data_IF_177422098582
#
_entry.id   IF_177422098582
#
_cell.length_a   1.000
_cell.length_b   1.000
_cell.length_c   1.000
_cell.angle_alpha   90.00
_cell.angle_beta   90.00
_cell.angle_gamma   90.00
#
_symmetry.space_group_name_H-M   'P 1'
#
loop_
_entity.id
_entity.type
_entity.pdbx_description
1 polymer ?
#
# COMPACT_ATOMS: atom_id res chain seq x y z
N UNK A 1 -14.52 2.86 13.27
CA UNK A 1 -13.92 3.00 11.94
C UNK A 1 -14.39 1.86 10.58
N UNK A 2 -15.14 2.77 9.67
CA UNK A 2 -15.74 2.30 8.53
C UNK A 2 -14.70 1.55 8.00
N UNK A 3 -14.75 0.43 7.32
CA UNK A 3 -14.10 -0.42 6.35
C UNK A 3 -13.91 -0.01 5.41
N UNK A 4 -12.70 -0.05 4.58
CA UNK A 4 -12.02 0.25 3.00
C UNK A 4 -12.18 -1.03 2.50
N UNK A 5 -11.24 -1.50 3.04
CA UNK A 5 -11.23 -3.07 2.35
C UNK A 5 -11.36 -3.72 3.58
N UNK A 6 -12.82 -4.83 3.04
CA UNK A 6 -12.98 -6.31 4.62
C UNK A 6 -12.08 -7.39 4.10
N UNK A 7 -11.72 -7.92 5.17
CA UNK A 7 -10.97 -8.93 5.16
C UNK A 7 -12.02 -10.20 4.75
N UNK A 8 -11.47 -11.15 3.91
CA UNK A 8 -12.17 -12.22 3.53
C UNK A 8 -11.19 -13.78 2.66
N UNK A 9 -11.57 -14.86 2.88
CA UNK A 9 -10.89 -15.83 2.09
C UNK A 9 -9.91 -15.17 0.77
N UNK A 10 -10.55 -14.13 0.01
CA UNK A 10 -10.34 -13.67 -1.72
C UNK A 10 -9.16 -12.24 -1.32
N UNK A 11 -8.82 -11.63 0.29
CA UNK A 11 -8.35 -10.99 0.63
C UNK A 11 -6.29 -11.58 1.27
N UNK A 12 -6.40 -13.28 0.83
CA UNK A 12 -5.36 -13.75 1.64
C UNK A 12 -3.95 -13.33 0.68
N UNK A 13 -2.59 -12.77 1.51
CA UNK A 13 -1.47 -12.93 1.05
C UNK A 13 -0.85 -14.61 1.74
N UNK A 14 -0.20 -15.50 0.96
CA UNK A 14 0.38 -16.52 0.92
C UNK A 14 1.35 -16.52 0.88
N UNK A 15 2.18 -16.47 2.16
CA UNK A 15 4.20 -16.69 2.43
C UNK A 15 4.42 -17.95 2.37
N UNK A 16 5.62 -18.48 1.55
CA UNK A 16 6.03 -19.32 2.36
C UNK A 16 6.86 -19.34 3.46
N UNK A 17 7.32 -20.86 4.15
CA UNK A 17 7.87 -20.47 5.49
C UNK A 17 9.28 -20.95 5.44
N UNK A 18 10.43 -20.33 5.05
CA UNK A 18 11.06 -20.96 4.57
C UNK A 18 12.05 -21.14 5.79
N UNK A 19 12.68 -22.62 6.45
CA UNK A 19 13.10 -23.12 7.54
C UNK A 19 13.26 -24.66 7.47
N UNK A 20 13.30 -25.84 8.39
CA UNK A 20 13.72 -26.96 8.53
C UNK A 20 12.12 -27.15 8.63
N UNK A 21 11.68 -28.58 7.95
CA UNK A 21 10.05 -28.94 7.89
C UNK A 21 10.22 -29.24 9.45
N UNK A 22 8.49 -27.97 9.98
CA UNK A 22 8.44 -28.16 10.98
C UNK A 22 7.70 -29.81 11.79
N UNK A 23 7.99 -29.98 12.49
CA UNK A 23 7.49 -30.93 13.57
C UNK A 23 5.68 -30.96 13.71
N UNK A 24 4.99 -31.57 13.91
CA UNK A 24 3.65 -31.39 14.60
C UNK A 24 3.48 -30.56 15.60
N UNK A 25 4.79 -31.10 16.68
CA UNK A 25 4.78 -30.40 18.02
C UNK A 25 5.34 -28.97 18.01
N UNK A 26 6.47 -28.60 16.90
CA UNK A 26 6.58 -26.99 16.64
C UNK A 26 5.09 -26.37 15.98
N UNK A 27 4.26 -26.83 14.94
CA UNK A 27 3.28 -26.78 14.46
C UNK A 27 2.26 -26.10 15.81
N UNK A 28 2.10 -26.92 16.84
CA UNK A 28 1.51 -27.23 17.52
C UNK A 28 1.67 -25.57 18.52
N UNK A 29 2.81 -25.62 18.50
CA UNK A 29 3.10 -24.65 19.33
C UNK A 29 3.40 -23.24 19.11
N UNK A 30 3.49 -23.08 17.54
CA UNK A 30 3.12 -22.09 16.36
C UNK A 30 1.87 -21.07 17.02
N UNK A 31 0.97 -22.20 16.27
CA UNK A 31 -0.52 -22.64 16.69
C UNK A 31 -1.01 -21.31 17.74
N UNK A 32 -0.37 -22.33 18.62
CA UNK A 32 -0.90 -21.60 20.03
C UNK A 32 -0.51 -20.22 20.84
N UNK A 33 0.48 -19.75 20.20
CA UNK A 33 0.70 -18.04 20.16
C UNK A 33 -0.60 -17.23 20.41
N UNK A 34 -1.09 -16.35 20.95
CA UNK A 34 -2.02 -15.84 21.05
C UNK A 34 -1.88 -14.33 19.50
N UNK A 35 -1.27 -14.07 19.86
CA UNK A 35 -0.49 -12.81 18.91
C UNK A 35 0.82 -13.25 17.66
N UNK A 36 0.54 -12.33 16.86
CA UNK A 36 1.32 -12.92 15.75
C UNK A 36 2.86 -12.11 15.58
N UNK A 37 3.12 -11.09 16.64
CA UNK A 37 4.57 -10.80 17.06
C UNK A 37 5.49 -11.89 17.88
N UNK A 38 4.24 -12.57 19.00
CA UNK A 38 5.18 -14.08 19.30
C UNK A 38 5.35 -15.02 18.16
N UNK A 39 4.12 -14.97 17.24
CA UNK A 39 4.49 -16.31 16.21
C UNK A 39 5.65 -16.08 15.25
N UNK A 40 5.82 -14.61 14.73
CA UNK A 40 6.90 -14.11 14.30
C UNK A 40 8.49 -14.61 15.03
N UNK A 41 8.66 -13.70 16.58
CA UNK A 41 9.68 -13.82 17.25
C UNK A 41 10.09 -15.49 17.39
N UNK A 42 9.41 -16.65 17.26
CA UNK A 42 9.19 -18.44 17.78
C UNK A 42 9.74 -18.21 15.91
N UNK A 43 9.71 -18.04 15.31
CA UNK A 43 9.67 -18.39 14.06
C UNK A 43 11.44 -17.88 13.66
N UNK A 44 11.52 -16.55 14.00
CA UNK A 44 13.01 -15.60 13.79
C UNK A 44 13.69 -16.56 15.13
N UNK A 45 13.66 -16.81 16.20
CA UNK A 45 14.46 -17.90 17.00
C UNK A 45 14.96 -19.21 16.15
N UNK A 46 14.08 -19.54 15.11
CA UNK A 46 14.03 -21.25 14.87
C UNK A 46 15.17 -20.99 12.90
N UNK A 47 15.13 -19.50 12.92
CA UNK A 47 15.85 -19.53 11.72
C UNK A 47 14.94 -19.40 10.60
N UNK A 48 13.52 -19.45 10.54
CA UNK A 48 12.72 -19.26 9.36
C UNK A 48 12.63 -17.61 8.85
N UNK A 49 12.66 -17.75 7.65
CA UNK A 49 12.06 -16.45 7.03
C UNK A 49 10.93 -16.56 6.15
N UNK A 50 10.35 -15.09 6.33
CA UNK A 50 8.71 -15.40 5.37
C UNK A 50 9.33 -15.22 4.27
N UNK A 51 8.66 -15.45 2.73
CA UNK A 51 8.86 -15.29 1.37
C UNK A 51 7.35 -15.35 0.63
N UNK A 52 7.34 -14.16 -0.09
CA UNK A 52 5.93 -13.98 -0.43
C UNK A 52 5.51 -15.03 -1.80
N UNK A 53 4.68 -15.89 -1.65
CA UNK A 53 4.33 -16.79 -2.82
C UNK A 53 3.28 -16.30 -3.77
N UNK A 54 2.32 -15.46 -3.43
CA UNK A 54 1.47 -15.31 -4.15
C UNK A 54 0.00 -14.72 -3.35
N UNK A 55 -1.17 -13.94 -4.01
CA UNK A 55 -2.26 -13.89 -3.76
C UNK A 55 -3.26 -15.11 -4.01
N UNK A 56 -4.29 -14.68 -3.53
CA UNK A 56 -5.57 -15.36 -4.02
C UNK A 56 -5.53 -14.77 -5.52
N UNK A 57 -5.59 -15.95 -6.59
CA UNK A 57 -5.49 -15.90 -8.15
C UNK A 57 -6.15 -14.69 -8.68
N UNK A 58 -7.71 -14.13 -7.96
CA UNK A 58 -8.57 -13.28 -8.90
C UNK A 58 -7.78 -12.24 -8.26
N UNK A 59 -7.54 -11.81 -6.89
CA UNK A 59 -7.01 -10.46 -6.12
C UNK A 59 -5.90 -10.33 -7.08
N UNK A 60 -4.73 -11.26 -6.92
CA UNK A 60 -3.22 -11.00 -7.56
C UNK A 60 -3.78 -10.33 -8.80
N UNK A 61 -4.89 -10.96 -10.03
CA UNK A 61 -4.99 -10.30 -10.97
C UNK A 61 -5.36 -9.55 -11.48
N UNK A 62 -6.04 -8.76 -10.05
CA UNK A 62 -6.43 -6.97 -10.14
C UNK A 62 -5.47 -6.41 -9.62
N UNK A 63 -4.56 -6.69 -8.44
CA UNK A 63 -3.35 -5.75 -8.09
C UNK A 63 -2.51 -5.50 -9.21
N UNK A 64 -2.26 -6.45 -9.88
CA UNK A 64 -1.29 -6.62 -11.48
C UNK A 64 -1.66 -5.75 -12.59
N UNK A 65 -3.24 -5.42 -12.89
CA UNK A 65 -4.32 -4.51 -13.37
C UNK A 65 -3.78 -3.21 -12.97
N UNK A 66 -3.41 -2.83 -11.86
CA UNK A 66 -3.23 -1.95 -11.58
C UNK A 66 -1.64 -1.36 -11.44
N UNK A 67 -1.03 -2.28 -10.94
CA UNK A 67 0.47 -2.14 -11.17
C UNK A 67 0.86 -3.36 -10.68
N UNK A 68 2.34 -3.58 -11.59
CA UNK A 68 2.75 -5.26 -12.39
C UNK A 68 3.61 -5.81 -10.86
N UNK A 69 3.78 -4.73 -9.73
CA UNK A 69 4.89 -5.39 -8.72
C UNK A 69 3.91 -5.02 -7.42
N UNK A 70 2.51 -4.47 -7.23
CA UNK A 70 1.95 -4.09 -6.36
C UNK A 70 1.64 -5.48 -5.68
N UNK A 71 1.21 -6.27 -5.66
CA UNK A 71 1.26 -7.80 -4.74
C UNK A 71 2.19 -7.83 -3.99
N UNK A 72 3.74 -7.71 -4.75
CA UNK A 72 4.76 -7.64 -3.84
C UNK A 72 5.23 -6.46 -2.79
N UNK A 73 4.54 -5.28 -3.20
CA UNK A 73 4.76 -4.14 -2.25
C UNK A 73 3.97 -4.57 -1.52
N UNK A 74 2.08 -4.98 -1.48
CA UNK A 74 1.10 -5.00 -0.43
C UNK A 74 1.56 -6.26 0.54
N UNK A 75 2.26 -7.10 -0.21
CA UNK A 75 2.76 -8.28 0.62
C UNK A 75 4.02 -7.97 2.07
N UNK A 76 4.81 -6.85 1.33
CA UNK A 76 5.84 -6.31 1.88
C UNK A 76 5.02 -5.38 3.36
N UNK A 77 3.97 -5.01 2.61
CA UNK A 77 2.94 -4.20 3.46
C UNK A 77 2.54 -4.47 4.75
N UNK A 78 1.66 -5.39 4.53
CA UNK A 78 1.05 -6.48 4.90
C UNK A 78 2.80 -7.35 6.11
N UNK A 79 3.45 -7.73 5.37
CA UNK A 79 4.42 -8.26 6.48
C UNK A 79 4.61 -7.55 8.09
N UNK A 80 5.38 -6.17 7.63
CA UNK A 80 5.40 -5.29 8.71
C UNK A 80 4.65 -4.73 9.34
N UNK A 81 3.24 -4.79 8.91
CA UNK A 81 2.41 -4.73 10.06
C UNK A 81 1.98 -5.12 10.89
N UNK A 82 2.04 -6.60 10.73
CA UNK A 82 2.05 -8.21 11.53
C UNK A 82 3.53 -8.28 12.27
N UNK A 83 4.67 -7.84 12.21
CA UNK A 83 6.12 -7.74 12.61
C UNK A 83 5.82 -6.48 13.15
N UNK A 84 5.11 -5.53 13.52
CA UNK A 84 5.03 -4.11 14.34
C UNK A 84 4.39 -3.77 15.10
N UNK A 85 4.49 -2.64 15.71
CA UNK A 85 3.21 -1.92 15.86
C UNK A 85 2.94 -0.99 15.60
N UNK A 86 3.21 -0.62 13.94
CA UNK A 86 2.85 0.34 13.41
C UNK A 86 1.34 -0.44 12.44
N UNK A 87 0.30 0.75 12.27
CA UNK A 87 -0.79 -0.07 11.56
C UNK A 87 -1.56 1.04 10.59
N UNK A 88 -0.55 2.30 10.73
CA UNK A 88 -0.95 3.50 9.38
C UNK A 88 -0.63 2.76 8.01
N UNK A 89 -1.27 3.06 7.27
CA UNK A 89 -0.75 2.86 5.84
C UNK A 89 0.38 4.12 5.76
N UNK A 90 0.55 5.02 5.92
CA UNK A 90 1.19 6.01 5.42
C UNK A 90 2.85 5.63 6.93
N UNK A 91 2.98 5.11 7.76
CA UNK A 91 3.77 4.73 8.45
C UNK A 91 4.17 3.30 7.65
N UNK A 92 3.22 2.33 7.73
CA UNK A 92 3.97 1.37 7.05
C UNK A 92 4.27 1.46 5.59
N UNK A 93 4.15 2.38 4.69
CA UNK A 93 4.76 2.77 4.07
C UNK A 93 5.80 3.45 3.82
N UNK A 94 6.34 4.20 4.93
CA UNK A 94 7.66 4.76 5.32
C UNK A 94 8.74 3.55 5.53
N UNK A 95 8.20 2.73 6.59
CA UNK A 95 9.23 1.38 6.78
C UNK A 95 9.43 1.00 5.84
N UNK A 96 8.76 0.72 4.77
CA UNK A 96 8.63 -0.40 3.33
C UNK A 96 9.84 0.28 2.65
N UNK A 97 9.51 1.74 2.41
CA UNK A 97 10.29 2.87 1.42
C UNK A 97 11.90 2.50 2.26
N UNK A 98 11.61 2.64 3.12
CA UNK A 98 13.09 2.98 3.91
C UNK A 98 13.75 1.11 3.54
N UNK A 99 13.34 -0.14 3.76
CA UNK A 99 13.72 -0.66 3.29
C UNK A 99 14.53 -0.49 1.79
N UNK A 100 13.82 -0.06 0.61
CA UNK A 100 13.57 0.13 -0.64
C UNK A 100 13.92 -1.15 -1.37
N UNK A 101 13.39 -2.21 -1.15
CA UNK A 101 13.43 -3.49 -1.79
C UNK A 101 12.92 -3.52 -3.26
N UNK A 102 12.34 -2.05 -4.11
CA UNK A 102 12.56 -2.49 -5.30
C UNK A 102 13.83 -1.61 -6.13
N UNK A 103 14.98 -1.59 -4.89
CA UNK A 103 15.74 -0.72 -5.58
C UNK A 103 15.69 0.42 -6.23
N UNK A 104 14.82 1.02 -5.96
CA UNK A 104 14.58 2.56 -6.61
C UNK A 104 15.35 3.25 -6.07
N UNK A 105 15.93 4.01 -7.67
CA UNK A 105 17.32 4.86 -7.22
C UNK A 105 17.17 5.83 -6.55
N UNK A 106 17.69 6.61 -5.88
CA UNK A 106 17.82 8.14 -4.80
C UNK A 106 18.35 8.83 -5.75
N UNK A 107 17.41 9.87 -6.35
CA UNK A 107 17.72 11.08 -7.19
C UNK A 107 18.44 11.92 -6.06
N UNK A 108 19.75 12.48 -6.27
CA UNK A 108 20.59 13.03 -5.48
C UNK A 108 20.66 14.39 -6.39
N UNK A 109 19.77 15.45 -6.37
CA UNK A 109 20.11 17.07 -7.33
C UNK A 109 19.03 18.14 -7.08
N UNK A 110 19.25 18.83 -7.19
CA UNK A 110 18.52 20.12 -7.22
C UNK A 110 17.91 20.12 -8.69
N UNK A 111 17.35 19.05 -8.63
CA UNK A 111 16.88 19.03 -10.09
C UNK A 111 15.26 19.56 -10.09
N UNK A 112 15.41 20.44 -11.19
CA UNK A 112 13.81 21.29 -11.02
C UNK A 112 12.85 20.63 -11.64
N UNK A 113 12.16 20.35 -11.11
CA UNK A 113 11.05 19.46 -11.65
C UNK A 113 9.95 20.43 -11.81
N UNK A 114 10.12 21.20 -13.25
CA UNK A 114 8.91 22.05 -13.75
C UNK A 114 7.71 21.29 -13.90
N UNK A 115 7.02 21.54 -13.12
CA UNK A 115 5.41 21.51 -13.46
C UNK A 115 5.27 21.97 -14.74
N UNK A 116 4.88 21.63 -15.67
CA UNK A 116 4.52 21.30 -16.81
C UNK A 116 3.04 22.30 -16.51
N UNK A 117 3.14 23.84 -16.42
CA UNK A 117 1.75 23.86 -15.93
C UNK A 117 1.08 24.41 -17.23
N UNK A 118 -0.17 23.94 -17.36
CA UNK A 118 -0.36 23.55 -18.86
C UNK A 118 -1.87 24.99 -19.01
N UNK A 119 -0.89 26.27 -18.47
CA UNK A 119 -1.49 27.10 -18.51
C UNK A 119 -0.73 27.81 -19.95
N UNK A 120 -1.49 28.05 -21.01
CA UNK A 120 -1.28 29.16 -21.96
C UNK A 120 -0.74 28.51 -23.37
N UNK A 121 -2.28 28.12 -24.08
CA UNK A 121 -2.09 28.63 -25.18
C UNK A 121 -2.50 29.75 -25.21
N UNK A 122 -2.03 30.69 -26.18
CA UNK A 122 -1.70 32.45 -26.37
C UNK A 122 -0.70 33.02 -24.83
N UNK A 123 0.54 32.93 -25.11
CA UNK A 123 1.46 34.39 -25.04
C UNK A 123 2.38 34.45 -26.72
N UNK A 124 2.15 35.44 -27.01
CA UNK A 124 2.98 35.99 -28.41
C UNK A 124 4.48 36.05 -27.69
N UNK A 125 5.50 35.84 -28.38
CA UNK A 125 6.82 35.44 -27.99
C UNK A 125 7.84 36.35 -28.02
N UNK A 126 7.31 38.03 -27.44
CA UNK A 126 8.01 39.03 -27.30
C UNK A 126 8.06 39.16 -25.63
N UNK A 127 7.18 38.68 -24.86
CA UNK A 127 7.03 38.36 -23.44
C UNK A 127 8.05 37.83 -22.57
N UNK A 128 8.67 36.49 -23.60
CA UNK A 128 9.33 35.67 -22.62
C UNK A 128 10.61 36.31 -22.98
N UNK A 129 11.17 37.28 -23.42
CA UNK A 129 12.69 37.55 -23.47
C UNK A 129 12.72 38.73 -22.32
N UNK A 130 12.22 39.02 -21.58
CA UNK A 130 12.35 40.13 -20.19
C UNK A 130 11.73 39.23 -19.13
N UNK A 131 11.56 38.16 -18.89
CA UNK A 131 11.40 37.76 -17.94
C UNK A 131 12.81 36.50 -17.52
N UNK A 132 13.87 36.33 -18.43
CA UNK A 132 14.68 35.54 -17.90
C UNK A 132 15.77 36.35 -17.48
N UNK A 133 15.79 37.74 -17.35
CA UNK A 133 16.94 38.20 -16.71
C UNK A 133 16.79 38.55 -15.17
N UNK A 134 15.34 38.60 -14.32
CA UNK A 134 15.08 39.28 -13.33
C UNK A 134 15.12 38.05 -12.17
N UNK A 135 16.17 38.45 -10.78
CA UNK A 135 15.70 37.66 -9.79
C UNK A 135 16.13 35.92 -9.35
N UNK A 136 17.11 35.55 -9.32
CA UNK A 136 17.00 34.08 -8.46
C UNK A 136 16.40 34.75 -6.95
N UNK A 137 15.16 34.05 -7.03
CA UNK A 137 14.28 33.97 -5.51
C UNK A 137 13.90 33.08 -5.98
N UNK A 138 13.61 31.73 -4.91
CA UNK A 138 13.33 30.72 -4.71
C UNK A 138 11.60 31.23 -5.16
N UNK A 139 10.94 30.54 -5.46
CA UNK A 139 9.72 30.33 -5.93
C UNK A 139 8.94 29.31 -5.40
N UNK A 140 7.57 29.90 -4.32
CA UNK A 140 7.06 29.13 -3.40
C UNK A 140 6.68 27.83 -3.81
N UNK A 141 6.37 27.85 -5.38
CA UNK A 141 5.91 26.90 -5.65
C UNK A 141 6.22 25.79 -5.91
N UNK A 142 7.76 25.80 -5.75
CA UNK A 142 8.77 24.77 -6.04
C UNK A 142 9.18 23.77 -5.36
N UNK A 143 8.34 22.36 -5.41
CA UNK A 143 8.82 21.10 -4.49
C UNK A 143 10.04 20.97 -4.39
N UNK A 144 10.42 20.93 -3.61
CA UNK A 144 11.69 20.14 -3.84
C UNK A 144 11.54 18.83 -3.16
N UNK A 145 12.17 17.53 -4.21
CA UNK A 145 12.11 16.46 -3.85
C UNK A 145 13.38 16.20 -3.48
N UNK A 146 13.34 16.01 -2.03
CA UNK A 146 14.82 15.62 -1.57
C UNK A 146 15.25 13.53 -1.83
N UNK A 147 16.05 13.10 -1.84
CA UNK A 147 16.75 12.03 -2.07
C UNK A 147 16.02 11.02 -1.53
N UNK A 148 15.58 11.23 -0.67
CA UNK A 148 14.44 10.31 0.30
C UNK A 148 13.09 10.23 0.26
N UNK A 149 13.02 11.87 -0.36
CA UNK A 149 11.25 12.03 -1.04
C UNK A 149 10.88 11.15 -2.12
N UNK A 150 12.60 10.84 -3.43
CA UNK A 150 11.52 9.99 -4.11
C UNK A 150 11.24 8.79 -4.21
N UNK A 151 12.11 7.84 -3.35
CA UNK A 151 11.61 6.39 -2.77
C UNK A 151 10.81 6.50 -2.40
N UNK A 152 10.46 7.14 -1.38
CA UNK A 152 8.66 7.20 -0.44
C UNK A 152 7.52 7.42 -1.58
N UNK A 153 7.72 8.43 -2.44
CA UNK A 153 6.83 8.69 -3.52
C UNK A 153 6.58 7.87 -4.36
N UNK A 154 7.02 7.26 -5.03
CA UNK A 154 7.53 5.71 -5.42
C UNK A 154 6.56 4.88 -5.01
N UNK A 155 6.51 4.26 -3.51
CA UNK A 155 5.93 3.47 -2.75
C UNK A 155 4.63 4.14 -1.86
N UNK A 156 4.52 5.20 -2.27
CA UNK A 156 3.22 6.25 -2.08
C UNK A 156 2.12 6.29 -2.80
N UNK A 157 2.87 6.55 -4.20
CA UNK A 157 1.68 6.65 -5.77
C UNK A 157 1.23 5.05 -5.65
N UNK A 158 1.92 4.22 -5.33
CA UNK A 158 1.33 2.63 -5.40
C UNK A 158 0.26 2.18 -4.79
N UNK A 159 1.00 2.89 -3.71
CA UNK A 159 -0.34 2.55 -2.10
C UNK A 159 -1.83 3.20 -2.42
N UNK A 160 -1.43 4.60 -3.21
CA UNK A 160 -2.33 5.61 -3.20
C UNK A 160 -3.14 5.02 -4.60
N UNK A 161 -2.44 4.60 -5.40
CA UNK A 161 -3.67 3.88 -6.66
C UNK A 161 -4.30 2.59 -5.77
N UNK A 162 -3.91 2.06 -4.95
CA UNK A 162 -4.28 0.47 -4.55
C UNK A 162 -5.91 1.07 -3.85
N UNK A 163 -5.40 1.96 -2.75
CA UNK A 163 -6.24 2.73 -1.71
C UNK A 163 -7.75 3.04 -2.87
N UNK A 164 -7.34 3.83 -3.66
CA UNK A 164 -8.41 4.42 -4.88
C UNK A 164 -8.74 3.67 -5.41
N UNK A 165 -8.46 2.65 -5.77
CA UNK A 165 -9.44 2.18 -6.80
C UNK A 165 -10.11 1.11 -6.17
N UNK A 166 -9.83 0.35 -4.74
CA UNK A 166 -10.42 -0.37 -4.08
C UNK A 166 -11.37 0.58 -3.65
N UNK A 167 -11.91 2.43 -3.47
CA UNK A 167 -12.44 3.02 -3.18
C UNK A 167 -13.84 3.29 -4.35
N UNK A 168 -12.84 2.85 -5.10
CA UNK A 168 -13.84 3.35 -6.37
C UNK A 168 -14.11 1.70 -7.17
N UNK A 169 -14.32 1.00 -6.23
CA UNK A 169 -15.07 -0.47 -6.85
C UNK A 169 -14.81 -1.82 -7.00
N UNK A 170 -13.15 -1.57 -7.20
CA UNK A 170 -12.89 -2.89 -7.31
C UNK A 170 -13.33 -3.79 -6.04
N UNK A 171 -13.34 -5.12 -6.29
CA UNK A 171 -13.75 -6.01 -5.37
C UNK A 171 -12.46 -7.03 -5.62
N UNK A 172 -11.88 -7.57 -4.70
CA UNK A 172 -11.03 -8.58 -4.32
C UNK A 172 -11.36 -9.98 -5.19
N UNK A 173 -12.41 -10.17 -4.52
CA UNK A 173 -12.96 -10.99 -5.56
C UNK A 173 -13.85 -11.67 -6.53
N UNK A 174 -13.96 -10.53 -7.08
CA UNK A 174 -14.44 -10.32 -8.59
C UNK A 174 -12.83 -9.57 -9.52
N UNK A 175 -13.34 -9.74 -10.81
CA UNK A 175 -12.17 -9.71 -11.95
C UNK A 175 -12.53 -8.01 -12.20
N UNK A 176 -11.51 -7.44 -11.76
CA UNK A 176 -11.68 -5.98 -12.48
C UNK A 176 -11.08 -6.04 -13.78
N UNK A 177 -11.88 -5.35 -14.30
CA UNK A 177 -11.25 -4.60 -16.07
C UNK A 177 -10.76 -3.62 -16.11
N UNK A 178 -10.52 -2.69 -15.11
CA UNK A 178 -10.15 -1.22 -14.92
C UNK A 178 -11.12 -0.42 -15.26
N UNK A 179 -12.28 -0.60 -15.15
CA UNK A 179 -13.32 0.27 -15.30
C UNK A 179 -13.85 0.76 -13.75
N UNK A 180 -13.96 2.19 -13.58
CA UNK A 180 -14.34 2.88 -12.40
C UNK A 180 -15.74 2.71 -12.39
N UNK A 181 -16.38 2.46 -11.02
CA UNK A 181 -18.23 2.24 -11.11
C UNK A 181 -18.83 3.80 -10.86
N UNK A 182 -17.87 4.26 -10.21
CA UNK A 182 -17.97 5.61 -9.88
C UNK A 182 -17.97 6.70 -10.97
N UNK A 183 -18.57 7.50 -11.88
CA UNK A 183 -18.06 8.72 -12.65
C UNK A 183 -18.57 10.33 -12.41
N UNK A 184 -19.20 10.39 -11.34
CA UNK A 184 -19.78 11.56 -10.43
C UNK A 184 -18.79 12.48 -10.12
N UNK A 185 -18.07 11.42 -8.69
CA UNK A 185 -17.53 12.03 -8.02
C UNK A 185 -18.07 10.92 -6.33
N UNK A 186 -17.37 11.50 -6.08
CA UNK A 186 -17.21 10.83 -4.60
C UNK A 186 -17.62 11.78 -2.88
N UNK A 187 -18.20 11.45 -2.38
CA UNK A 187 -18.65 11.86 -1.16
C UNK A 187 -18.30 11.17 -0.03
N UNK A 188 -17.38 11.91 0.99
CA UNK A 188 -16.38 11.18 2.29
C UNK A 188 -17.56 11.84 3.75
N UNK A 189 -17.82 11.43 4.46
CA UNK A 189 -18.34 12.04 5.44
C UNK A 189 -17.28 11.63 6.66
N UNK A 190 -16.90 12.29 7.74
CA UNK A 190 -16.12 12.29 8.34
C UNK A 190 -16.77 11.62 9.77
N UNK A 191 -16.46 11.78 10.78
CA UNK A 191 -16.78 10.94 12.32
C UNK A 191 -17.97 12.79 12.84
N UNK A 192 -17.18 13.86 12.35
CA UNK A 192 -17.67 14.71 12.88
C UNK A 192 -19.01 15.46 11.74
N UNK A 193 -19.68 14.52 11.20
CA UNK A 193 -20.57 14.70 9.79
C UNK A 193 -20.18 15.57 8.91
N UNK A 194 -19.07 16.75 9.01
CA UNK A 194 -18.66 17.23 7.98
C UNK A 194 -18.54 16.54 6.45
N UNK A 195 -19.15 16.79 5.17
CA UNK A 195 -18.97 15.82 4.45
C UNK A 195 -18.23 16.54 3.19
N UNK A 196 -17.31 15.58 2.70
CA UNK A 196 -16.29 16.29 1.75
C UNK A 196 -16.84 15.55 0.39
N UNK A 197 -17.00 16.35 -0.59
CA UNK A 197 -17.30 16.27 -1.83
C UNK A 197 -15.90 16.54 -2.53
N UNK A 198 -15.83 15.37 -3.27
CA UNK A 198 -14.86 15.35 -4.09
C UNK A 198 -15.01 15.12 -6.12
N UNK A 199 -15.04 15.90 -6.23
CA UNK A 199 -14.97 15.93 -8.23
C UNK A 199 -13.71 15.55 -8.34
N UNK A 200 -13.65 14.53 -9.60
CA UNK A 200 -12.26 14.05 -10.13
C UNK A 200 -11.45 15.47 -10.10
N UNK A 201 -11.38 16.21 -10.70
CA UNK A 201 -10.71 17.44 -10.45
C UNK A 201 -9.35 17.38 -9.25
N UNK A 202 -10.32 16.90 -8.20
CA UNK A 202 -9.70 16.55 -6.74
C UNK A 202 -9.03 15.39 -6.46
N UNK A 203 -8.38 14.61 -7.62
CA UNK A 203 -7.87 13.36 -7.35
C UNK A 203 -6.78 13.16 -6.28
N UNK A 204 -6.26 14.30 -6.23
CA UNK A 204 -4.95 13.85 -5.57
C UNK A 204 -5.25 14.40 -4.41
N UNK A 205 -5.67 14.98 -3.50
CA UNK A 205 -6.50 14.91 -2.29
C UNK A 205 -6.99 14.29 -2.12
N UNK A 206 -8.12 13.47 -2.96
CA UNK A 206 -8.98 12.50 -2.32
C UNK A 206 -7.55 11.05 -2.11
N UNK A 207 -6.99 10.79 -3.17
CA UNK A 207 -6.01 10.00 -2.81
C UNK A 207 -4.91 9.91 -1.46
N UNK A 208 -4.72 11.56 -1.06
CA UNK A 208 -4.02 11.81 -0.25
C UNK A 208 -4.78 11.32 1.49
N UNK A 209 -5.83 11.59 1.20
CA UNK A 209 -7.03 11.44 2.30
C UNK A 209 -7.10 9.85 2.48
N UNK A 210 -7.31 9.25 1.88
CA UNK A 210 -7.06 7.86 2.15
C UNK A 210 -5.75 6.96 2.38
N UNK A 211 -4.69 7.87 1.99
CA UNK A 211 -3.26 7.26 2.42
C UNK A 211 -3.20 8.03 3.45
N UNK A 212 -3.48 8.94 4.34
CA UNK A 212 -3.10 9.33 5.56
C UNK A 212 -4.35 9.26 6.80
N UNK A 213 -5.39 8.74 6.14
CA UNK A 213 -6.69 8.24 6.82
C UNK A 213 -7.05 6.99 6.82
N UNK A 214 -5.97 5.99 6.61
CA UNK A 214 -6.30 4.66 6.40
C UNK A 214 -5.08 3.64 7.54
N UNK A 215 -5.50 2.83 7.79
CA UNK A 215 -4.76 1.39 8.43
C UNK A 215 -4.94 0.09 8.27
N UNK A 216 -4.03 -0.70 8.25
CA UNK A 216 -4.23 -2.44 8.44
C UNK A 216 -4.88 -2.54 9.87
N UNK A 217 -5.52 -3.32 9.53
CA UNK A 217 -6.41 -4.09 11.42
C UNK A 217 -6.07 -5.62 11.35
N UNK A 218 -6.07 -6.68 11.86
CA UNK A 218 -6.35 -7.70 11.83
C UNK A 218 -7.51 -8.42 12.20
N UNK A 219 -8.28 -9.19 11.25
CA UNK A 219 -9.56 -9.65 11.62
C UNK A 219 -9.41 -10.89 12.67
N UNK A 220 -10.19 -11.09 13.57
CA UNK A 220 -10.88 -12.65 14.00
C UNK A 220 -10.38 -13.78 13.52
N UNK A 221 -9.36 -13.67 14.56
CA UNK A 221 -8.12 -15.33 13.92
C UNK A 221 -8.75 -16.89 13.94
N UNK A 222 -10.00 -16.71 14.73
CA UNK A 222 -10.56 -17.76 14.76
C UNK A 222 -11.74 -17.77 13.31
N UNK A 223 -11.79 -16.82 12.03
CA UNK A 223 -12.48 -16.75 11.17
C UNK A 223 -11.56 -17.30 9.99
N UNK A 224 -11.28 -18.53 9.51
CA UNK A 224 -10.93 -19.07 7.98
C UNK A 224 -9.25 -19.13 8.48
N UNK A 225 -9.01 -19.70 9.56
CA UNK A 225 -7.51 -19.76 9.80
C UNK A 225 -6.81 -19.51 9.60
N UNK A 226 -6.15 -17.76 9.21
CA UNK A 226 -5.15 -16.84 8.91
C UNK A 226 -4.39 -16.88 10.21
N UNK A 227 -2.97 -16.88 9.95
CA UNK A 227 -2.10 -16.30 10.86
C UNK A 227 -1.59 -18.21 11.34
N UNK A 228 -2.44 -19.12 10.57
CA UNK A 228 -1.42 -20.37 10.85
C UNK A 228 -0.78 -21.19 9.94
N UNK A 229 0.19 -21.76 10.65
CA UNK A 229 0.68 -22.49 9.97
C UNK A 229 0.11 -23.92 8.97
N UNK A 230 0.66 -23.99 7.94
CA UNK A 230 -0.14 -25.33 7.28
C UNK A 230 0.91 -25.94 5.90
N UNK A 231 0.35 -26.96 5.34
CA UNK A 231 0.84 -27.77 4.07
C UNK A 231 0.43 -27.25 3.05
N UNK A 232 1.14 -26.71 1.79
CA UNK A 232 0.49 -26.41 0.73
C UNK A 232 0.78 -27.76 -0.33
N UNK A 233 -0.09 -27.79 -1.33
CA UNK A 233 -0.65 -29.12 -2.17
C UNK A 233 1.16 -29.63 -2.61
N UNK A 234 2.14 -28.69 -2.44
CA UNK A 234 3.11 -29.51 -3.19
C UNK A 234 4.02 -29.87 -1.79
N UNK A 235 3.78 -29.75 -0.48
CA UNK A 235 4.25 -30.35 0.85
C UNK A 235 5.17 -29.20 1.09
N UNK A 236 5.23 -27.61 0.66
CA UNK A 236 5.71 -26.41 1.14
C UNK A 236 5.18 -26.22 2.39
N UNK A 237 5.77 -25.66 2.96
CA UNK A 237 5.22 -24.81 4.40
C UNK A 237 4.55 -23.40 4.14
N UNK A 238 3.52 -23.38 4.43
CA UNK A 238 2.93 -21.68 4.11
C UNK A 238 2.11 -21.01 5.63
N UNK A 239 1.77 -20.11 5.38
CA UNK A 239 1.62 -19.14 6.28
C UNK A 239 0.21 -18.07 5.53
N UNK A 240 -0.92 -17.94 5.34
CA UNK A 240 -2.19 -17.30 5.29
C UNK A 240 -2.03 -15.81 5.88
N UNK A 241 -2.07 -14.82 5.24
CA UNK A 241 -2.04 -13.85 5.80
C UNK A 241 -2.96 -13.19 5.12
N UNK A 242 -4.06 -11.81 5.98
CA UNK A 242 -5.47 -11.61 5.29
C UNK A 242 -5.05 -9.93 5.71
N UNK A 243 -5.67 -9.37 4.41
CA UNK A 243 -5.41 -8.40 4.46
C UNK A 243 -7.02 -7.03 4.20
N UNK A 244 -6.76 -6.44 5.71
CA UNK A 244 -7.94 -5.47 5.95
C UNK A 244 -7.66 -4.24 6.31
N UNK A 245 -8.36 -3.40 5.58
CA UNK A 245 -7.90 -2.04 5.70
C UNK A 245 -8.91 -1.07 6.17
N UNK A 246 -8.74 -0.49 7.31
CA UNK A 246 -10.06 0.47 7.69
C UNK A 246 -9.84 1.85 8.09
N UNK A 247 -10.33 2.63 8.06
CA UNK A 247 -10.21 4.29 8.04
C UNK A 247 -9.64 4.36 9.63
N UNK A 248 -8.75 5.29 10.15
CA UNK A 248 -8.82 5.92 11.36
C UNK A 248 -9.80 6.42 11.62
N UNK A 249 -9.96 6.27 13.15
CA UNK A 249 -10.83 6.87 13.96
C UNK A 249 -10.56 8.53 13.83
#
# INVERSE_FOLDING_TARGET
>A
PSTLLNASMKTNFIYSVLCHDPSPAEIDTFNGFRTFSEKLSYLEKQGCRFEFKKTDDIFGMNLRMIDSRLPEIMSLLLLRYYATNENTVSGLTKMVSAANPENIPKITGNGRFRHIDAAGSDLTGRERLRSEKASVTADPGTLYHTSENNVFDFYAHKIKDFLTTIALGMVPGTRWDGQFQVNGGYIIVKEDGEVLCYHFYNRNEFRDYLFENTKLDTPSSSRHGFGMIEKDDDGSTIIKLNLQIRFIR
#
